data_IF_679392887371
#
_entry.id   IF_679392887371
#
_cell.length_a   1.000
_cell.length_b   1.000
_cell.length_c   1.000
_cell.angle_alpha   90.00
_cell.angle_beta   90.00
_cell.angle_gamma   90.00
#
_symmetry.space_group_name_H-M   'P 1'
#
loop_
_entity.id
_entity.type
_entity.pdbx_description
1 polymer ?
#
# COMPACT_ATOMS: atom_id res chain seq x y z
N UNK A 1 44.73 -14.76 -4.89
CA UNK A 1 44.73 -13.77 -6.12
C UNK A 1 43.82 -13.99 -7.09
N UNK A 2 43.09 -15.27 -7.45
CA UNK A 2 41.57 -14.80 -8.33
C UNK A 2 40.32 -14.68 -7.92
N UNK A 3 40.07 -14.33 -6.52
CA UNK A 3 38.49 -13.97 -6.27
C UNK A 3 38.77 -12.72 -6.23
N UNK A 4 39.78 -11.75 -6.51
CA UNK A 4 39.90 -10.35 -6.69
C UNK A 4 40.06 -9.77 -8.04
N UNK A 5 40.31 -10.40 -8.83
CA UNK A 5 40.33 -10.64 -10.21
C UNK A 5 39.01 -10.73 -10.49
N UNK A 6 38.19 -11.84 -9.96
CA UNK A 6 36.73 -12.08 -10.60
C UNK A 6 35.64 -11.26 -10.19
N UNK A 7 36.19 -10.58 -8.95
CA UNK A 7 35.15 -8.86 -8.37
C UNK A 7 35.57 -8.28 -9.16
N UNK A 8 36.77 -7.86 -9.82
CA UNK A 8 37.02 -6.60 -10.62
C UNK A 8 36.81 -6.81 -11.67
N UNK A 9 36.55 -7.92 -12.25
CA UNK A 9 35.87 -8.61 -13.80
C UNK A 9 34.39 -8.26 -13.75
N UNK A 10 33.60 -8.34 -12.84
CA UNK A 10 31.72 -8.57 -12.43
C UNK A 10 31.91 -7.19 -12.06
N UNK A 11 32.64 -6.18 -11.34
CA UNK A 11 32.22 -4.47 -11.04
C UNK A 11 32.48 -4.02 -12.45
N UNK A 12 33.88 -4.52 -13.24
CA UNK A 12 33.69 -3.73 -14.65
C UNK A 12 32.61 -4.42 -15.39
N UNK A 13 32.43 -5.22 -16.13
CA UNK A 13 30.95 -5.79 -16.49
C UNK A 13 29.36 -4.97 -16.06
N UNK A 14 29.43 -4.97 -15.13
CA UNK A 14 28.30 -4.30 -14.24
C UNK A 14 28.44 -2.76 -14.93
N UNK A 15 29.81 -1.89 -14.60
CA UNK A 15 30.01 -0.39 -14.87
C UNK A 15 29.29 -0.51 -16.73
N UNK A 16 30.12 -1.42 -17.34
CA UNK A 16 29.85 -1.44 -18.70
C UNK A 16 28.34 -1.69 -19.10
N UNK A 17 27.71 -2.57 -18.42
CA UNK A 17 25.98 -2.92 -18.96
C UNK A 17 25.75 -1.20 -18.17
N UNK A 18 25.75 -0.83 -17.41
CA UNK A 18 25.35 0.60 -16.77
C UNK A 18 25.52 1.83 -18.19
N UNK A 19 26.59 1.39 -18.68
CA UNK A 19 26.92 2.51 -20.13
C UNK A 19 27.00 1.83 -21.51
N UNK A 20 26.35 0.98 -21.52
CA UNK A 20 25.22 0.49 -22.86
C UNK A 20 23.84 0.37 -23.11
N UNK A 21 23.51 1.09 -21.92
CA UNK A 21 21.97 1.56 -22.49
C UNK A 21 22.01 3.07 -23.08
N UNK A 22 22.98 3.41 -23.80
CA UNK A 22 23.01 4.54 -23.96
C UNK A 22 22.70 4.27 -25.78
N UNK A 23 22.62 2.94 -26.46
CA UNK A 23 22.53 2.67 -27.97
C UNK A 23 21.53 1.67 -28.18
N UNK A 24 20.38 2.24 -27.89
CA UNK A 24 19.02 1.37 -28.14
C UNK A 24 18.07 2.65 -27.58
N UNK A 25 18.04 3.04 -27.67
CA UNK A 25 17.17 5.05 -27.48
C UNK A 25 17.56 5.97 -28.38
N UNK A 26 17.78 5.78 -29.30
CA UNK A 26 17.62 6.37 -30.62
C UNK A 26 16.49 6.55 -31.23
N UNK A 27 15.32 5.54 -31.49
CA UNK A 27 14.12 6.09 -31.34
C UNK A 27 13.16 6.38 -30.60
N UNK A 28 12.45 7.59 -30.60
CA UNK A 28 11.52 8.36 -29.62
C UNK A 28 11.72 8.88 -28.33
N UNK A 29 12.99 9.98 -28.26
CA UNK A 29 13.20 11.12 -27.37
C UNK A 29 11.63 12.12 -26.88
N UNK A 30 10.71 11.83 -27.82
CA UNK A 30 9.40 12.43 -27.29
C UNK A 30 8.57 11.18 -26.47
N UNK A 31 8.71 10.41 -26.68
CA UNK A 31 7.93 9.25 -25.79
C UNK A 31 8.42 9.29 -23.95
N UNK A 32 9.80 9.04 -23.80
CA UNK A 32 10.37 8.88 -22.64
C UNK A 32 9.17 10.27 -21.48
N UNK A 33 9.73 11.28 -21.64
CA UNK A 33 9.12 12.61 -20.80
C UNK A 33 7.63 12.04 -20.57
N UNK A 34 7.05 11.64 -21.52
CA UNK A 34 5.47 11.71 -22.10
C UNK A 34 5.30 10.28 -20.68
N UNK A 35 6.12 9.17 -21.02
CA UNK A 35 6.05 8.02 -19.98
C UNK A 35 6.08 8.46 -18.20
N UNK A 36 6.85 9.14 -18.37
CA UNK A 36 7.18 9.78 -16.85
C UNK A 36 6.34 10.55 -16.63
N UNK A 37 5.69 11.10 -16.97
CA UNK A 37 4.47 12.01 -16.77
C UNK A 37 3.22 11.46 -16.91
N UNK A 38 2.72 10.34 -17.63
CA UNK A 38 1.97 9.43 -16.99
C UNK A 38 2.01 8.30 -15.26
N UNK A 39 3.58 8.33 -15.08
CA UNK A 39 3.55 6.95 -13.95
C UNK A 39 3.00 8.75 -12.70
N UNK A 40 3.87 9.41 -12.92
CA UNK A 40 3.62 10.62 -11.61
C UNK A 40 2.10 11.07 -11.54
N UNK A 41 1.37 11.18 -12.77
CA UNK A 41 -0.13 11.50 -12.28
C UNK A 41 -0.99 9.97 -12.20
N UNK A 42 -0.18 9.05 -12.10
CA UNK A 42 -1.11 7.97 -11.72
C UNK A 42 -0.42 7.52 -10.43
N UNK A 43 0.73 7.93 -9.72
CA UNK A 43 1.04 7.78 -8.75
C UNK A 43 0.09 9.34 -7.74
N UNK A 44 -0.12 10.55 -8.59
CA UNK A 44 -0.62 11.23 -7.80
C UNK A 44 -2.20 10.96 -8.22
N UNK A 45 -2.75 10.40 -8.83
CA UNK A 45 -4.02 9.46 -8.58
C UNK A 45 -4.35 8.43 -7.38
N UNK A 46 -3.34 7.71 -7.85
CA UNK A 46 -3.44 6.74 -6.52
C UNK A 46 -3.23 7.18 -4.98
N UNK A 47 -2.56 8.49 -4.59
CA UNK A 47 -2.24 9.31 -3.58
C UNK A 47 -3.75 9.99 -2.73
N UNK A 48 -4.18 10.47 -4.39
CA UNK A 48 -5.56 11.13 -4.29
C UNK A 48 -6.74 10.11 -3.67
N UNK A 49 -6.67 8.88 -4.12
CA UNK A 49 -7.95 7.28 -4.37
C UNK A 49 -7.81 6.88 -3.12
N UNK A 50 -6.94 7.16 -2.30
CA UNK A 50 -6.20 6.48 -0.85
C UNK A 50 -6.17 6.95 0.07
N UNK A 51 -6.15 8.54 -0.40
CA UNK A 51 -6.49 9.95 0.68
C UNK A 51 -8.03 9.44 1.14
N UNK A 52 -8.77 9.70 -0.17
CA UNK A 52 -10.09 10.12 -0.10
C UNK A 52 -11.11 8.84 0.51
N UNK A 53 -10.24 7.23 0.92
CA UNK A 53 -10.79 6.23 0.89
C UNK A 53 -10.58 6.56 2.57
N UNK A 54 -9.18 6.97 3.19
CA UNK A 54 -8.97 7.29 4.20
C UNK A 54 -10.20 8.54 5.02
N UNK A 55 -10.44 9.41 4.35
CA UNK A 55 -11.22 10.81 4.80
C UNK A 55 -13.00 9.90 5.14
N UNK A 56 -13.21 9.64 3.67
CA UNK A 56 -14.56 8.89 3.67
C UNK A 56 -14.44 7.68 5.31
N UNK A 57 -14.02 6.94 5.29
CA UNK A 57 -14.19 6.10 6.70
C UNK A 57 -13.40 6.91 7.65
N UNK A 58 -12.85 7.64 7.70
CA UNK A 58 -12.47 8.64 8.96
C UNK A 58 -14.51 9.59 9.06
N UNK A 59 -14.60 9.63 8.31
CA UNK A 59 -16.32 10.21 8.69
C UNK A 59 -17.17 9.29 8.66
N UNK A 60 -17.02 8.50 8.42
CA UNK A 60 -17.94 7.06 8.77
C UNK A 60 -17.98 6.90 10.04
N UNK A 61 -16.48 6.64 10.57
CA UNK A 61 -16.23 6.31 12.14
C UNK A 61 -17.21 7.22 12.80
N UNK A 62 -16.75 8.90 12.45
CA UNK A 62 -16.85 9.73 13.64
C UNK A 62 -18.70 9.81 13.41
N UNK A 63 -19.26 9.42 12.17
CA UNK A 63 -20.89 9.22 12.24
C UNK A 63 -21.50 8.40 13.21
N UNK A 64 -20.94 7.26 12.81
CA UNK A 64 -21.44 5.99 13.94
C UNK A 64 -20.93 6.14 14.91
N UNK A 65 -19.91 7.05 15.69
CA UNK A 65 -19.74 7.55 16.83
C UNK A 65 -20.81 8.10 17.65
N UNK A 66 -21.55 9.59 16.92
CA UNK A 66 -22.43 10.60 17.19
C UNK A 66 -24.51 9.78 17.20
N UNK A 67 -24.12 8.89 16.40
CA UNK A 67 -25.49 8.24 15.92
C UNK A 67 -25.86 7.49 17.64
N UNK A 68 -24.94 7.14 17.90
CA UNK A 68 -24.98 6.11 19.27
C UNK A 68 -25.10 7.24 20.38
N UNK A 69 -24.47 7.94 20.32
CA UNK A 69 -24.53 9.23 21.73
C UNK A 69 -25.85 9.66 21.58
N UNK A 70 -26.44 9.95 20.55
CA UNK A 70 -28.16 10.09 20.56
C UNK A 70 -29.26 9.40 20.53
N UNK A 71 -29.05 8.14 19.92
CA UNK A 71 -29.61 7.20 20.11
C UNK A 71 -29.75 5.99 21.60
N UNK A 72 -29.61 6.91 22.66
CA UNK A 72 -29.72 6.13 23.90
C UNK A 72 -30.78 4.89 24.02
N UNK A 73 -30.00 3.73 24.23
CA UNK A 73 -30.60 2.26 24.05
C UNK A 73 -30.12 1.35 23.67
N UNK A 74 -29.33 0.33 23.52
CA UNK A 74 -29.47 -0.98 23.75
C UNK A 74 -28.54 -1.79 24.66
N UNK A 75 -28.97 -2.16 26.03
CA UNK A 75 -27.58 -3.45 26.87
C UNK A 75 -27.04 -4.48 26.55
N UNK A 76 -26.38 -3.82 25.05
CA UNK A 76 -25.31 -5.11 25.19
C UNK A 76 -23.79 -4.59 25.40
N UNK A 77 -23.29 -5.26 26.39
CA UNK A 77 -21.72 -4.71 27.08
C UNK A 77 -21.54 -3.61 25.72
N UNK A 78 -21.49 -2.25 26.37
CA UNK A 78 -21.25 -0.74 25.64
C UNK A 78 -19.60 -1.40 24.96
N UNK A 79 -18.74 -1.89 25.50
CA UNK A 79 -17.58 -1.95 25.07
C UNK A 79 -17.16 -3.08 23.85
N UNK A 80 -17.69 -4.36 23.72
CA UNK A 80 -17.69 -5.21 23.09
C UNK A 80 -18.05 -4.90 21.39
N UNK A 81 -18.78 -4.32 21.03
CA UNK A 81 -19.35 -4.11 20.09
C UNK A 81 -18.71 -2.36 19.55
N UNK A 82 -18.32 -1.45 20.37
CA UNK A 82 -17.80 -0.48 20.17
C UNK A 82 -16.32 -0.41 19.39
N UNK A 83 -15.72 -1.59 20.26
CA UNK A 83 -14.51 -2.76 20.01
C UNK A 83 -14.74 -3.30 18.69
N UNK A 84 -15.49 -3.96 18.33
CA UNK A 84 -15.45 -4.81 17.35
C UNK A 84 -15.66 -3.69 15.88
N UNK A 85 -16.61 -2.49 15.79
CA UNK A 85 -16.29 -2.25 14.98
C UNK A 85 -15.62 -0.76 14.83
N UNK A 86 -14.77 -0.42 16.18
CA UNK A 86 -13.58 0.56 15.91
C UNK A 86 -12.31 -0.36 15.38
N UNK A 87 -12.07 -1.49 15.17
CA UNK A 87 -10.92 -2.16 14.86
C UNK A 87 -10.46 -2.82 13.25
N UNK A 88 -12.22 -2.94 12.75
CA UNK A 88 -12.68 -3.30 11.20
C UNK A 88 -11.89 -1.89 10.47
N UNK A 89 -12.18 -0.65 10.97
CA UNK A 89 -12.25 0.32 10.23
C UNK A 89 -10.59 1.01 10.31
N UNK A 90 -10.22 0.46 11.35
CA UNK A 90 -8.25 0.65 11.57
C UNK A 90 -7.99 0.21 10.86
N UNK A 91 -7.55 -1.52 9.82
CA UNK A 91 -7.00 -1.95 9.43
C UNK A 91 -6.96 -1.31 7.86
N UNK A 92 -8.39 -0.58 7.29
CA UNK A 92 -9.02 -0.02 6.29
C UNK A 92 -7.64 1.07 5.99
N UNK A 93 -7.89 2.12 7.50
CA UNK A 93 -7.09 2.76 7.59
C UNK A 93 -5.28 2.88 6.85
N UNK A 94 -5.32 1.34 8.14
CA UNK A 94 -3.44 0.90 7.89
C UNK A 94 -3.62 1.25 6.29
N UNK A 95 -4.40 0.36 5.40
CA UNK A 95 -3.99 0.16 4.39
C UNK A 95 -4.28 1.68 3.08
N UNK A 96 -5.24 2.52 3.03
CA UNK A 96 -5.25 3.68 2.86
C UNK A 96 -3.92 3.93 2.62
N UNK A 97 -3.53 4.61 4.16
CA UNK A 97 -2.05 5.17 4.56
C UNK A 97 -1.13 4.70 3.85
N UNK A 98 -0.67 3.03 3.72
CA UNK A 98 0.10 2.59 2.99
C UNK A 98 0.22 2.67 1.64
N UNK A 99 -1.17 2.55 1.08
CA UNK A 99 -1.61 2.69 -0.41
C UNK A 99 -1.11 4.12 -0.65
N UNK A 100 -1.31 4.82 0.05
CA UNK A 100 -1.31 6.64 -0.34
C UNK A 100 0.55 6.68 -0.05
N UNK A 101 1.20 6.46 0.86
CA UNK A 101 2.76 6.65 0.97
C UNK A 101 3.20 5.61 -0.37
N UNK A 102 2.92 4.50 -1.18
CA UNK A 102 3.72 4.37 -2.04
C UNK A 102 3.02 5.46 -2.96
N UNK A 103 1.93 5.51 -3.25
CA UNK A 103 1.74 6.37 -4.34
C UNK A 103 2.36 7.87 -4.54
N UNK A 104 2.63 8.01 -3.14
CA UNK A 104 3.58 9.82 -2.93
C UNK A 104 5.22 9.00 -3.53
N UNK A 105 5.77 8.04 -3.06
CA UNK A 105 7.12 7.79 -3.11
C UNK A 105 7.06 7.85 -4.54
N UNK A 106 6.26 6.94 -5.29
CA UNK A 106 6.38 6.65 -7.06
C UNK A 106 6.24 8.09 -8.14
N UNK A 107 5.41 8.85 -6.54
CA UNK A 107 5.39 10.47 -7.98
C UNK A 107 6.32 10.96 -7.46
N UNK A 108 7.25 11.04 -6.33
CA UNK A 108 8.84 11.47 -6.07
C UNK A 108 10.02 10.99 -6.93
N UNK A 109 9.89 9.85 -6.88
CA UNK A 109 10.55 9.00 -7.92
C UNK A 109 10.54 9.36 -9.23
N UNK A 110 9.31 9.61 -10.47
CA UNK A 110 9.19 9.95 -11.48
C UNK A 110 9.27 11.45 -11.95
N UNK A 111 8.89 12.50 -10.67
CA UNK A 111 9.53 13.37 -10.98
C UNK A 111 10.30 14.35 -11.05
N UNK A 112 11.57 12.96 -10.29
CA UNK A 112 12.83 13.47 -10.36
C UNK A 112 13.42 13.63 -11.52
N UNK A 113 13.70 12.89 -12.44
CA UNK A 113 14.33 12.73 -13.93
C UNK A 113 13.21 13.98 -14.39
N UNK A 114 12.56 14.75 -14.51
CA UNK A 114 11.38 15.49 -14.91
C UNK A 114 12.14 16.99 -14.90
N UNK A 115 12.66 17.32 -13.20
CA UNK A 115 13.37 18.51 -12.40
C UNK A 115 14.93 18.47 -12.91
N UNK A 116 15.38 17.18 -12.65
CA UNK A 116 16.92 17.11 -12.69
C UNK A 116 17.46 16.87 -14.24
N UNK A 117 16.87 16.41 -15.08
CA UNK A 117 16.69 15.96 -16.48
C UNK A 117 18.37 15.06 -16.67
N UNK A 118 18.82 15.22 -17.92
CA UNK A 118 19.67 14.19 -17.71
C UNK A 118 21.24 14.40 -17.01
N UNK A 119 20.89 14.87 -16.06
CA UNK A 119 22.06 15.13 -15.04
C UNK A 119 23.16 14.09 -14.57
N UNK A 120 24.12 13.72 -14.88
CA UNK A 120 25.07 12.55 -14.14
C UNK A 120 25.93 13.05 -13.12
N UNK A 121 25.31 13.70 -11.96
CA UNK A 121 25.48 13.98 -11.27
C UNK A 121 26.02 13.01 -10.36
N UNK A 122 26.96 12.03 -10.00
CA UNK A 122 26.64 11.68 -8.20
C UNK A 122 26.62 12.16 -7.25
N UNK A 123 26.16 11.55 -6.01
CA UNK A 123 26.09 11.84 -4.95
C UNK A 123 26.36 10.56 -3.62
N UNK A 124 26.42 10.68 -2.27
CA UNK A 124 26.72 9.66 -1.50
C UNK A 124 24.92 9.31 -0.87
N UNK A 125 24.50 7.91 -1.22
CA UNK A 125 23.65 7.40 -0.52
C UNK A 125 22.59 8.04 0.74
N UNK A 126 23.45 8.55 1.26
CA UNK A 126 22.68 9.65 2.97
C UNK A 126 22.52 10.81 2.23
N UNK A 127 23.22 11.10 1.70
CA UNK A 127 22.51 13.10 0.66
C UNK A 127 20.99 12.35 0.01
N UNK A 128 21.18 10.92 -0.60
CA UNK A 128 19.87 10.84 -1.06
C UNK A 128 18.79 10.40 -0.43
N UNK A 129 18.88 9.60 1.05
CA UNK A 129 17.83 9.89 1.86
C UNK A 129 17.56 10.50 2.73
N UNK A 130 18.38 12.10 2.89
CA UNK A 130 18.09 13.44 2.97
C UNK A 130 17.15 14.38 2.17
N UNK A 131 17.40 14.05 0.90
CA UNK A 131 16.62 14.63 0.02
C UNK A 131 15.56 14.13 -0.66
N UNK A 132 15.33 13.06 -0.94
CA UNK A 132 14.55 12.15 -1.39
C UNK A 132 13.49 12.06 -0.77
N UNK A 133 12.38 11.72 -0.30
CA UNK A 133 11.44 10.78 0.20
C UNK A 133 10.88 9.34 -0.17
N UNK A 134 10.93 9.16 -1.19
CA UNK A 134 10.77 7.63 -2.20
C UNK A 134 11.59 6.53 -1.61
N UNK A 135 12.41 6.25 -0.93
CA UNK A 135 13.18 5.37 -0.64
C UNK A 135 12.15 4.91 0.94
N UNK A 136 12.34 5.76 1.88
CA UNK A 136 11.38 6.15 3.54
C UNK A 136 10.00 5.58 2.95
N UNK A 137 8.78 6.31 1.95
CA UNK A 137 8.17 6.06 1.55
C UNK A 137 7.44 4.29 0.74
N UNK A 138 8.15 3.74 0.45
CA UNK A 138 8.43 2.39 -0.21
C UNK A 138 8.31 1.91 0.89
N UNK A 139 9.30 1.67 1.90
CA UNK A 139 9.77 0.74 2.51
C UNK A 139 8.51 1.66 3.89
N UNK A 140 7.83 2.12 4.03
CA UNK A 140 6.68 2.51 4.98
C UNK A 140 5.50 1.69 4.41
N UNK A 141 5.17 1.91 2.90
CA UNK A 141 3.95 1.64 2.04
C UNK A 141 3.70 0.55 1.95
N UNK A 142 4.91 -0.21 1.59
CA UNK A 142 4.88 -1.61 1.78
C UNK A 142 4.30 -2.53 2.80
N UNK A 143 5.46 -2.60 3.54
CA UNK A 143 5.02 -2.98 4.75
C UNK A 143 3.52 -2.76 5.73
N UNK A 144 3.54 -1.62 5.30
CA UNK A 144 2.26 -0.86 6.19
C UNK A 144 0.57 -1.65 5.18
N UNK A 145 0.71 -1.80 4.01
CA UNK A 145 -0.37 -1.94 2.60
C UNK A 145 -0.38 -3.87 3.15
N UNK A 146 0.75 -4.46 3.46
CA UNK A 146 0.71 -5.92 3.15
C UNK A 146 0.16 -6.61 4.76
N UNK A 147 0.57 -6.07 5.89
CA UNK A 147 0.37 -6.10 7.23
C UNK A 147 -0.86 -6.05 7.10
N UNK A 148 -1.74 -5.04 6.97
CA UNK A 148 -3.09 -3.87 6.98
C UNK A 148 -3.56 -5.09 6.40
N UNK A 149 -3.21 -5.78 5.05
CA UNK A 149 -3.85 -6.98 4.22
C UNK A 149 -3.90 -8.31 5.17
N UNK A 150 -3.35 -8.57 5.76
CA UNK A 150 -2.93 -9.79 6.51
C UNK A 150 -3.83 -9.70 8.02
N UNK A 151 -3.91 -8.42 8.91
CA UNK A 151 -5.04 -8.53 9.76
C UNK A 151 -5.97 -8.29 9.13
N UNK A 152 -6.51 -8.12 7.70
CA UNK A 152 -7.67 -8.11 7.18
C UNK A 152 -8.62 -9.82 7.39
N UNK A 153 -7.52 -9.95 6.51
CA UNK A 153 -7.73 -11.76 6.01
C UNK A 153 -7.55 -12.74 7.51
N UNK A 154 -6.86 -12.71 8.29
CA UNK A 154 -7.22 -13.35 10.20
C UNK A 154 -8.42 -12.59 10.55
N UNK A 155 -8.50 -11.32 10.51
CA UNK A 155 -9.99 -10.76 10.94
C UNK A 155 -11.36 -11.82 10.36
N UNK A 156 -11.40 -11.51 9.11
CA UNK A 156 -12.05 -12.46 8.04
C UNK A 156 -12.54 -13.72 8.73
N UNK A 157 -11.29 -14.28 8.40
CA UNK A 157 -11.05 -16.03 8.96
C UNK A 157 -11.82 -16.38 10.54
N UNK A 158 -11.40 -15.53 11.61
CA UNK A 158 -11.74 -15.46 13.04
C UNK A 158 -12.83 -15.03 12.52
N UNK A 159 -13.57 -14.06 12.56
CA UNK A 159 -15.25 -14.07 12.42
C UNK A 159 -15.77 -15.23 11.49
N UNK A 160 -15.53 -15.49 10.91
CA UNK A 160 -15.97 -16.86 10.00
C UNK A 160 -15.54 -18.40 11.03
N UNK A 161 -14.62 -18.68 11.11
CA UNK A 161 -14.32 -19.37 12.46
C UNK A 161 -15.27 -19.70 13.84
N UNK A 162 -14.98 -18.49 14.47
CA UNK A 162 -15.74 -18.27 15.60
C UNK A 162 -16.59 -17.85 15.67
N UNK A 163 -17.79 -18.68 15.96
CA UNK A 163 -19.14 -17.57 16.22
C UNK A 163 -18.83 -16.79 17.53
N UNK A 164 -18.25 -16.99 18.89
CA UNK A 164 -17.97 -16.37 19.51
C UNK A 164 -16.66 -16.21 20.31
N UNK A 165 -16.42 -15.22 19.51
CA UNK A 165 -14.79 -14.90 19.91
C UNK A 165 -14.86 -14.26 21.11
N UNK A 166 -14.03 -14.65 22.30
CA UNK A 166 -13.84 -14.32 23.33
C UNK A 166 -13.66 -12.75 23.09
N UNK A 167 -13.56 -11.91 24.38
CA UNK A 167 -13.01 -10.42 24.63
C UNK A 167 -11.37 -10.66 24.23
N UNK A 168 -10.90 -11.19 24.79
CA UNK A 168 -9.47 -11.12 25.20
C UNK A 168 -8.67 -11.80 23.37
N UNK A 169 -9.57 -12.74 23.11
CA UNK A 169 -9.02 -12.92 21.49
C UNK A 169 -9.64 -11.90 20.72
N UNK A 170 -10.13 -10.86 20.61
CA UNK A 170 -10.62 -9.58 20.05
C UNK A 170 -9.34 -8.31 20.57
N UNK A 171 -9.31 -8.55 21.60
CA UNK A 171 -8.06 -7.52 22.22
C UNK A 171 -6.54 -8.24 22.06
N UNK A 172 -6.71 -9.44 21.19
CA UNK A 172 -5.24 -9.55 20.99
C UNK A 172 -5.11 -9.07 19.89
N UNK A 173 -5.70 -9.30 19.21
CA UNK A 173 -5.89 -8.79 17.48
C UNK A 173 -5.92 -7.18 17.24
N UNK A 174 -6.14 -6.98 18.30
CA UNK A 174 -6.12 -4.93 18.20
C UNK A 174 -4.85 -5.06 18.98
N UNK A 175 -4.29 -5.29 19.64
CA UNK A 175 -3.06 -5.39 19.99
C UNK A 175 -1.97 -5.85 18.91
N UNK A 176 -2.31 -6.83 18.10
CA UNK A 176 -1.95 -7.10 17.02
C UNK A 176 -1.47 -5.43 15.91
N UNK A 177 -2.30 -4.98 16.05
CA UNK A 177 -2.30 -3.53 15.56
C UNK A 177 -0.79 -2.71 16.29
N UNK A 178 -0.59 -2.88 17.07
CA UNK A 178 0.79 -1.75 17.67
C UNK A 178 1.89 -2.58 17.25
N UNK A 179 1.71 -4.04 17.27
CA UNK A 179 2.88 -4.53 16.52
C UNK A 179 3.46 -4.68 15.57
N UNK A 180 2.54 -4.59 14.50
CA UNK A 180 2.48 -4.24 12.95
C UNK A 180 3.43 -2.86 12.77
N UNK A 181 2.72 -1.81 13.65
CA UNK A 181 3.42 -0.52 13.66
C UNK A 181 5.19 -0.96 14.07
N UNK A 182 4.97 -1.03 15.03
CA UNK A 182 6.70 -1.21 15.17
C UNK A 182 7.30 -2.35 14.46
N UNK A 183 6.95 -2.92 13.75
CA UNK A 183 7.16 -3.56 12.46
C UNK A 183 7.84 -2.59 11.27
N UNK A 184 6.65 -2.15 11.34
CA UNK A 184 6.79 -1.15 10.03
C UNK A 184 7.87 -0.14 10.22
N UNK A 185 8.12 0.49 11.35
CA UNK A 185 8.70 1.81 12.09
C UNK A 185 10.82 0.58 12.18
N UNK A 186 10.55 -0.46 12.68
CA UNK A 186 11.77 -0.99 12.68
C UNK A 186 12.29 -1.44 11.44
N UNK A 187 11.75 -2.06 10.08
CA UNK A 187 11.82 -2.05 9.18
C UNK A 187 12.70 -0.62 8.24
N UNK A 188 11.89 0.49 8.22
CA UNK A 188 12.28 1.90 7.76
C UNK A 188 13.60 2.92 8.74
N UNK A 189 13.58 2.07 9.83
CA UNK A 189 14.67 2.05 10.44
C UNK A 189 16.28 1.25 10.22
N UNK A 190 15.71 0.03 9.91
CA UNK A 190 16.92 -0.90 8.86
C UNK A 190 17.27 -0.11 7.80
N UNK A 191 16.12 0.48 7.19
CA UNK A 191 16.06 0.86 5.89
C UNK A 191 17.53 1.88 6.08
N UNK A 192 17.11 2.60 6.87
CA UNK A 192 17.86 4.49 7.17
C UNK A 192 19.53 3.28 7.45
N UNK A 193 19.72 2.54 8.34
CA UNK A 193 20.66 2.44 8.85
C UNK A 193 21.65 1.46 7.15
N UNK A 194 20.53 0.91 6.58
CA UNK A 194 21.24 0.67 5.42
C UNK A 194 22.28 1.23 4.70
N UNK A 195 21.45 2.73 4.04
CA UNK A 195 22.06 3.38 3.59
C UNK A 195 22.93 4.08 4.05
N UNK A 196 23.25 4.01 5.37
CA UNK A 196 23.89 4.98 6.31
C UNK A 196 25.48 3.82 5.99
N UNK A 197 25.44 2.08 6.05
CA UNK A 197 26.48 1.86 6.06
C UNK A 197 26.65 1.42 4.44
N UNK A 198 26.14 2.15 3.86
CA UNK A 198 26.53 2.64 2.17
C UNK A 198 27.36 3.34 1.83
N UNK A 199 27.85 4.15 2.58
CA UNK A 199 27.92 5.53 2.88
C UNK A 199 29.01 5.60 1.65
N UNK A 200 30.14 4.70 1.69
CA UNK A 200 31.55 4.58 0.97
C UNK A 200 31.31 4.69 -0.62
N UNK A 201 30.24 4.59 -1.15
CA UNK A 201 30.03 4.34 -3.12
C UNK A 201 29.07 5.48 -3.65
N UNK A 202 29.56 6.30 -4.52
CA UNK A 202 28.84 7.30 -4.86
C UNK A 202 27.45 6.72 -5.97
N UNK A 203 26.29 7.33 -5.98
CA UNK A 203 25.32 6.51 -6.34
C UNK A 203 24.66 7.89 -7.49
N UNK A 204 23.93 7.56 -8.34
CA UNK A 204 23.47 9.15 -9.46
C UNK A 204 22.39 9.65 -8.76
N UNK A 205 22.52 10.91 -8.83
CA UNK A 205 21.29 11.84 -8.09
C UNK A 205 20.00 11.70 -8.01
N UNK A 206 19.50 10.55 -9.04
CA UNK A 206 18.61 9.93 -9.36
C UNK A 206 17.76 9.37 -8.11
N UNK A 207 18.69 8.63 -7.12
CA UNK A 207 18.19 8.06 -6.02
C UNK A 207 17.45 6.83 -6.45
N UNK A 208 17.59 6.24 -6.97
CA UNK A 208 17.15 4.95 -7.43
C UNK A 208 17.13 4.28 -5.86
N UNK A 209 16.14 2.99 -5.25
CA UNK A 209 15.78 2.34 -4.66
C UNK A 209 16.89 1.29 -4.52
N UNK A 210 17.29 0.36 -5.60
CA UNK A 210 18.07 -0.54 -5.11
C UNK A 210 20.00 -0.01 -5.56
N UNK A 211 19.98 1.11 -5.69
CA UNK A 211 21.77 1.88 -5.22
C UNK A 211 21.30 2.45 -4.29
N UNK A 212 20.59 3.19 -3.70
CA UNK A 212 20.57 3.57 -1.90
C UNK A 212 20.11 2.77 -1.47
N UNK A 213 20.04 1.43 -1.21
CA UNK A 213 20.76 0.41 0.06
C UNK A 213 21.13 -0.32 -0.23
N UNK A 214 21.88 -1.49 0.85
CA UNK A 214 22.63 -3.13 0.55
C UNK A 214 21.50 -3.56 0.11
N UNK A 215 22.01 -4.47 -0.56
CA UNK A 215 20.99 -5.28 -1.32
C UNK A 215 20.90 -6.28 -0.14
N UNK A 216 21.40 -6.78 1.20
CA UNK A 216 20.68 -7.94 2.02
C UNK A 216 19.35 -6.85 2.69
N UNK A 217 19.38 -5.90 2.95
CA UNK A 217 18.28 -5.04 2.70
C UNK A 217 17.27 -5.33 2.08
N UNK A 218 17.42 -5.15 0.60
CA UNK A 218 16.14 -5.47 -0.74
C UNK A 218 16.30 -6.83 -0.58
N UNK A 219 16.85 -7.98 -0.38
CA UNK A 219 16.54 -9.13 -0.10
C UNK A 219 15.14 -9.04 0.90
N UNK A 220 16.22 -8.51 1.96
CA UNK A 220 14.84 -9.15 3.00
C UNK A 220 13.73 -8.36 2.92
N UNK A 221 13.90 -7.17 2.63
CA UNK A 221 12.27 -6.24 2.73
C UNK A 221 11.29 -7.10 1.39
N UNK A 222 11.85 -7.80 0.53
CA UNK A 222 11.30 -8.14 -0.19
C UNK A 222 10.46 -9.60 -0.26
N UNK A 223 11.04 -10.10 0.67
CA UNK A 223 10.94 -11.26 1.14
C UNK A 223 10.21 -10.92 2.56
N UNK A 224 10.25 -10.56 3.17
CA UNK A 224 9.13 -10.13 4.45
C UNK A 224 7.97 -9.56 3.76
N UNK A 225 7.39 -8.67 2.47
CA UNK A 225 6.30 -8.08 1.45
C UNK A 225 6.11 -9.15 1.13
N UNK A 226 6.54 -10.14 0.43
CA UNK A 226 5.98 -11.47 -0.44
C UNK A 226 5.68 -12.30 0.20
N UNK A 227 6.19 -12.51 1.12
CA UNK A 227 5.83 -13.74 2.51
C UNK A 227 4.66 -13.57 3.29
N UNK A 228 4.44 -12.02 3.49
CA UNK A 228 3.20 -11.80 4.55
C UNK A 228 1.64 -11.71 3.31
N UNK A 229 2.35 -11.13 1.91
CA UNK A 229 1.34 -11.10 0.89
C UNK A 229 0.52 -12.61 0.51
N UNK A 230 1.52 -13.59 0.53
CA UNK A 230 1.29 -15.27 0.66
C UNK A 230 0.47 -15.83 1.25
N UNK A 231 0.96 -15.18 2.62
CA UNK A 231 0.34 -15.75 3.75
C UNK A 231 -1.31 -15.07 3.77
N UNK A 232 -1.26 -13.83 3.55
CA UNK A 232 -2.37 -12.85 3.62
C UNK A 232 -3.36 -13.74 2.38
N UNK A 233 -3.37 -14.23 0.90
CA UNK A 233 -4.38 -14.52 0.26
C UNK A 233 -4.47 -16.37 1.09
N UNK A 234 -3.55 -16.91 1.14
CA UNK A 234 -3.84 -17.98 1.87
C UNK A 234 -4.91 -18.50 3.06
N UNK A 235 -4.77 -17.94 4.01
CA UNK A 235 -5.46 -17.12 5.24
C UNK A 235 -7.13 -16.60 4.59
N UNK A 236 -6.94 -15.95 3.37
CA UNK A 236 -8.18 -15.05 2.97
C UNK A 236 -9.06 -16.62 2.05
N UNK A 237 -8.06 -17.50 1.45
CA UNK A 237 -8.73 -18.04 0.40
C UNK A 237 -9.65 -19.46 1.80
N UNK A 238 -8.58 -19.73 2.40
CA UNK A 238 -9.19 -20.77 4.07
C UNK A 238 -10.49 -20.26 4.14
N UNK A 239 -10.64 -18.87 4.50
CA UNK A 239 -11.76 -18.16 4.97
C UNK A 239 -12.57 -18.39 4.23
N UNK A 240 -13.15 -18.01 3.12
CA UNK A 240 -13.76 -17.81 1.79
C UNK A 240 -14.41 -19.50 1.71
N UNK A 241 -13.44 -20.53 1.78
CA UNK A 241 -14.05 -21.99 1.56
C UNK A 241 -14.74 -22.20 2.98
N UNK A 242 -14.55 -21.93 3.99
CA UNK A 242 -15.64 -22.17 5.71
C UNK A 242 -16.46 -21.54 5.11
N UNK A 243 -16.71 -20.02 4.54
CA UNK A 243 -17.86 -19.40 4.58
C UNK A 243 -18.91 -20.39 3.22
N UNK A 244 -18.06 -20.39 2.68
CA UNK A 244 -19.03 -21.23 1.31
C UNK A 244 -19.96 -22.78 1.82
N UNK A 245 -19.09 -23.04 2.52
CA UNK A 245 -19.34 -24.33 3.31
C UNK A 245 -20.36 -24.84 4.60
N UNK A 246 -20.24 -22.97 4.93
CA UNK A 246 -21.34 -22.94 5.89
C UNK A 246 -22.94 -22.53 5.44
N UNK A 247 -22.51 -21.58 4.10
CA UNK A 247 -23.55 -21.53 2.83
C UNK A 247 -24.78 -22.05 2.45
N UNK A 248 -23.89 -23.66 2.32
CA UNK A 248 -24.60 -25.07 1.87
C UNK A 248 -25.62 -25.75 3.14
N UNK A 249 -25.48 -25.31 4.51
CA UNK A 249 -25.97 -26.06 5.37
C UNK A 249 -26.79 -25.16 6.21
N UNK A 250 -27.27 -24.16 5.81
CA UNK A 250 -28.11 -22.80 6.11
C UNK A 250 -29.70 -22.74 5.85
N UNK A 251 -30.61 -22.64 6.07
CA UNK A 251 -31.82 -22.10 6.19
C UNK A 251 -32.02 -20.83 7.08
N UNK A 252 -33.42 -20.55 6.38
CA UNK A 252 -33.53 -19.15 7.53
C UNK A 252 -33.44 -17.51 7.70
N UNK A 253 -33.10 -17.61 8.79
CA UNK A 253 -33.06 -15.85 9.28
C UNK A 253 -30.82 -15.65 9.24
N UNK A 254 -30.29 -17.06 9.27
CA UNK A 254 -28.91 -17.08 9.44
C UNK A 254 -28.27 -17.41 8.32
N UNK A 255 -29.26 -17.77 7.02
CA UNK A 255 -28.90 -17.47 5.83
C UNK A 255 -28.78 -15.80 5.01
N UNK A 256 -29.59 -15.07 5.92
CA UNK A 256 -29.92 -13.57 5.82
C UNK A 256 -28.29 -13.09 6.13
N UNK A 257 -28.02 -13.17 7.34
CA UNK A 257 -27.03 -13.06 7.63
C UNK A 257 -25.50 -13.38 7.07
N UNK A 258 -24.94 -14.56 7.04
CA UNK A 258 -24.67 -15.00 5.76
C UNK A 258 -24.32 -14.32 4.54
N UNK A 259 -25.30 -13.75 3.84
CA UNK A 259 -25.54 -13.19 3.16
C UNK A 259 -24.81 -12.04 2.70
N UNK A 260 -25.03 -11.05 4.10
CA UNK A 260 -24.26 -9.86 4.35
C UNK A 260 -22.90 -10.02 4.66
N UNK A 261 -22.22 -11.09 5.49
CA UNK A 261 -21.08 -11.44 5.38
C UNK A 261 -19.97 -11.73 4.41
N UNK A 262 -21.11 -12.73 3.71
CA UNK A 262 -20.45 -12.72 2.02
C UNK A 262 -20.20 -11.59 1.23
N UNK A 263 -21.24 -10.63 1.16
CA UNK A 263 -20.93 -9.61 0.56
C UNK A 263 -19.74 -8.09 1.27
N UNK A 264 -19.35 -8.54 2.50
CA UNK A 264 -18.67 -7.36 2.91
C UNK A 264 -16.89 -8.35 2.52
N UNK A 265 -17.19 -9.73 2.97
CA UNK A 265 -16.01 -10.52 1.77
C UNK A 265 -15.39 -10.65 0.79
N UNK A 266 -16.48 -10.13 0.07
CA UNK A 266 -16.31 -10.37 -1.81
C UNK A 266 -15.14 -9.06 -1.74
N UNK A 267 -16.32 -7.67 -1.22
CA UNK A 267 -15.19 -6.25 -1.12
C UNK A 267 -13.81 -6.62 -0.43
N UNK A 268 -13.24 -7.14 0.26
CA UNK A 268 -12.11 -7.92 1.09
C UNK A 268 -11.30 -8.20 0.25
N UNK A 269 -12.29 -9.30 -0.69
CA UNK A 269 -11.58 -10.44 -1.74
C UNK A 269 -10.91 -9.35 -2.51
N UNK A 270 -11.51 -8.51 -3.14
CA UNK A 270 -11.07 -7.72 -4.21
C UNK A 270 -9.95 -6.97 -3.85
N UNK A 271 -9.76 -6.52 -2.93
CA UNK A 271 -8.78 -5.29 -1.82
C UNK A 271 -7.41 -6.21 -1.79
N UNK A 272 -7.36 -7.82 -1.27
CA UNK A 272 -6.65 -8.95 -1.27
C UNK A 272 -6.39 -9.53 -2.78
N UNK A 273 -6.99 -9.45 -3.85
CA UNK A 273 -6.41 -9.81 -4.68
C UNK A 273 -5.67 -9.00 -5.60
N UNK A 274 -6.64 -7.74 -5.48
CA UNK A 274 -5.60 -6.77 -6.33
C UNK A 274 -3.92 -6.54 -5.81
N UNK A 275 -4.11 -6.25 -4.43
CA UNK A 275 -2.75 -6.10 -3.85
C UNK A 275 -1.46 -7.32 -3.99
N UNK A 276 -2.29 -8.70 -3.72
CA UNK A 276 -1.27 -9.85 -4.17
C UNK A 276 -0.77 -9.67 -6.12
N UNK A 277 -2.11 -8.97 -6.93
CA UNK A 277 -1.32 -9.45 -8.27
C UNK A 277 -0.60 -8.07 -8.18
N UNK A 278 -0.71 -7.12 -7.99
CA UNK A 278 0.51 -5.99 -8.29
C UNK A 278 1.19 -5.28 -7.18
N UNK A 279 1.43 -5.93 -6.05
CA UNK A 279 2.33 -5.51 -5.26
C UNK A 279 3.17 -6.84 -4.48
N UNK A 280 2.47 -7.57 -4.50
CA UNK A 280 3.29 -8.92 -4.05
C UNK A 280 3.66 -9.91 -5.14
N UNK A 281 3.18 -10.00 -5.86
CA UNK A 281 3.84 -10.82 -7.29
C UNK A 281 4.98 -9.78 -8.01
N UNK A 282 4.88 -8.86 -8.18
CA UNK A 282 5.85 -7.93 -8.83
C UNK A 282 6.97 -8.19 -7.39
N UNK A 283 7.04 -7.85 -6.04
CA UNK A 283 8.39 -8.10 -5.34
C UNK A 283 8.27 -9.52 -5.45
N UNK A 284 7.68 -10.32 -5.67
CA UNK A 284 8.33 -11.73 -5.76
C UNK A 284 9.14 -12.55 -6.50
N UNK A 285 8.63 -11.41 -7.98
CA UNK A 285 9.54 -11.65 -9.49
C UNK A 285 10.43 -10.94 -8.95
N UNK A 286 10.54 -9.71 -8.35
CA UNK A 286 11.82 -9.07 -8.47
C UNK A 286 13.04 -9.73 -7.37
N UNK A 287 12.32 -10.50 -5.92
CA UNK A 287 12.92 -11.75 -5.34
C UNK A 287 13.62 -12.71 -5.61
N UNK A 288 12.92 -13.39 -6.95
CA UNK A 288 13.07 -14.36 -7.59
C UNK A 288 14.02 -14.37 -8.51
N UNK A 289 14.04 -13.03 -9.53
CA UNK A 289 15.19 -12.62 -10.04
C UNK A 289 16.82 -12.50 -9.65
N UNK A 290 16.45 -11.48 -8.15
CA UNK A 290 17.68 -11.41 -7.32
C UNK A 290 18.60 -12.58 -7.17
N UNK A 291 17.50 -13.63 -6.37
CA UNK A 291 18.36 -14.81 -6.13
C UNK A 291 18.56 -16.02 -7.01
N UNK A 292 18.26 -16.39 -8.39
CA UNK A 292 17.93 -17.19 -9.55
C UNK A 292 18.94 -16.53 -10.54
N UNK A 293 19.50 -15.41 -10.92
CA UNK A 293 19.75 -14.46 -11.62
C UNK A 293 18.90 -14.44 -12.68
N UNK A 294 17.53 -14.45 -12.72
CA UNK A 294 16.71 -14.66 -14.05
C UNK A 294 16.61 -13.38 -14.58
N UNK A 295 17.46 -13.48 -15.89
CA UNK A 295 17.46 -11.93 -17.21
C UNK A 295 16.18 -11.48 -17.09
N UNK A 296 16.54 -10.15 -16.69
CA UNK A 296 15.92 -8.96 -17.41
C UNK A 296 14.05 -9.36 -17.96
N UNK A 297 13.64 -10.47 -17.17
CA UNK A 297 12.22 -10.78 -17.20
C UNK A 297 11.39 -9.88 -16.85
N UNK A 298 11.50 -8.92 -15.46
CA UNK A 298 10.65 -7.49 -15.10
C UNK A 298 11.24 -5.84 -16.08
N UNK A 299 10.37 -5.74 -16.82
CA UNK A 299 10.69 -4.68 -17.75
C UNK A 299 10.31 -3.75 -16.42
N UNK A 300 10.90 -2.75 -16.02
CA UNK A 300 10.60 -1.26 -15.42
C UNK A 300 8.66 -1.03 -15.78
N UNK A 301 8.38 -1.00 -16.29
CA UNK A 301 7.09 -1.43 -16.88
C UNK A 301 6.15 -2.20 -15.97
N UNK A 302 6.27 -3.04 -15.42
CA UNK A 302 5.48 -3.84 -14.19
C UNK A 302 5.09 -2.64 -13.19
N UNK A 303 5.85 -1.62 -12.57
CA UNK A 303 5.65 -1.16 -11.43
C UNK A 303 4.43 0.06 -11.56
N UNK A 304 3.97 -0.17 -13.08
CA UNK A 304 3.07 1.07 -13.68
C UNK A 304 1.41 0.37 -13.27
N UNK A 305 1.72 -0.69 -13.11
CA UNK A 305 0.23 -1.36 -12.76
C UNK A 305 -0.03 -1.30 -11.63
N UNK A 306 0.91 -1.41 -10.39
CA UNK A 306 0.60 -0.82 -9.28
C UNK A 306 -0.47 0.23 -8.81
N UNK A 307 -0.02 1.00 -9.41
CA UNK A 307 -0.74 2.45 -9.17
C UNK A 307 -1.98 2.47 -9.56
N UNK A 308 -2.43 1.82 -11.02
CA UNK A 308 -3.29 1.43 -11.17
C UNK A 308 -4.35 0.35 -10.41
N UNK A 309 -3.72 -0.30 -10.49
CA UNK A 309 -4.15 -1.65 -9.16
C UNK A 309 -4.87 -0.75 -8.05
N UNK A 310 -3.83 -0.38 -7.18
CA UNK A 310 -3.81 0.57 -6.06
C UNK A 310 -5.45 1.34 -5.84
N UNK A 311 -5.12 2.35 -6.64
CA UNK A 311 -6.69 3.33 -7.10
C UNK A 311 -7.12 2.52 -6.98
N UNK A 312 -8.02 1.40 -8.11
CA UNK A 312 -9.12 0.97 -7.91
C UNK A 312 -9.83 -0.18 -7.12
N UNK A 313 -8.83 -0.81 -6.23
CA UNK A 313 -9.08 -1.03 -5.06
C UNK A 313 -9.88 -0.05 -4.14
N UNK A 314 -8.84 1.17 -3.96
CA UNK A 314 -9.75 2.61 -2.83
C UNK A 314 -10.89 2.98 -3.63
N UNK A 315 -10.94 3.28 -5.01
CA UNK A 315 -12.23 3.78 -5.68
C UNK A 315 -13.28 2.62 -5.18
N UNK A 316 -13.06 0.99 -5.76
CA UNK A 316 -14.36 0.00 -5.72
C UNK A 316 -14.54 -0.13 -4.39
N UNK A 317 -13.86 -0.10 -3.26
CA UNK A 317 -14.51 -0.01 -1.83
C UNK A 317 -14.96 1.13 -1.58
N UNK A 318 -15.31 2.23 -2.01
CA UNK A 318 -15.84 3.32 -1.69
C UNK A 318 -17.13 3.25 -2.14
N UNK A 319 -17.62 2.74 -3.91
CA UNK A 319 -18.32 2.44 -4.33
C UNK A 319 -19.09 1.46 -3.86
N UNK A 320 -18.36 0.13 -3.65
CA UNK A 320 -19.41 -0.72 -3.19
C UNK A 320 -19.92 -0.85 -1.56
N UNK A 321 -19.24 -0.06 -0.65
CA UNK A 321 -19.67 0.57 1.12
C UNK A 321 -20.48 0.79 0.46
N UNK A 322 -22.02 1.00 0.96
CA UNK A 322 -22.86 2.26 1.15
C UNK A 322 -22.67 3.03 2.13
N UNK A 323 -22.46 2.54 3.02
CA UNK A 323 -21.71 3.67 4.50
C UNK A 323 -20.88 4.30 3.88
N UNK A 324 -20.13 4.09 3.14
CA UNK A 324 -18.34 4.82 2.65
C UNK A 324 -19.26 6.11 1.51
N UNK A 325 -20.16 5.38 0.77
CA UNK A 325 -20.88 6.36 -0.50
C UNK A 325 -21.74 7.30 0.00
N UNK A 326 -22.38 7.24 1.07
CA UNK A 326 -23.28 8.20 2.08
C UNK A 326 -22.23 9.34 2.75
N UNK A 327 -21.57 8.52 3.09
CA UNK A 327 -20.06 9.50 3.80
C UNK A 327 -19.47 10.31 2.97
N UNK A 328 -19.37 9.72 1.26
CA UNK A 328 -18.53 10.74 0.35
C UNK A 328 -19.71 11.40 -0.12
N UNK A 329 -21.50 11.84 -0.11
CA UNK A 329 -21.96 12.07 -0.63
C UNK A 329 -22.05 13.51 0.04
N UNK A 330 -21.61 13.55 1.88
CA UNK A 330 -22.15 14.23 2.67
C UNK A 330 -20.80 15.22 2.47
N UNK A 331 -19.69 14.55 2.12
CA UNK A 331 -18.48 15.25 1.98
C UNK A 331 -18.65 16.33 0.73
N UNK A 332 -19.05 15.77 -0.14
CA UNK A 332 -19.08 16.58 -1.64
C UNK A 332 -20.58 17.67 -1.38
N UNK A 333 -21.26 17.63 -0.78
CA UNK A 333 -22.50 18.34 -0.63
C UNK A 333 -21.46 19.62 0.59
N UNK A 334 -20.94 19.06 1.50
CA UNK A 334 -20.08 19.97 2.55
C UNK A 334 -19.32 21.14 1.89
N UNK A 335 -18.14 20.87 0.45
CA UNK A 335 -17.61 21.10 -0.38
C UNK A 335 -18.18 22.20 -0.94
N UNK A 336 -19.25 21.36 -1.79
CA UNK A 336 -20.36 22.39 -2.80
C UNK A 336 -21.02 23.59 -1.64
N UNK A 337 -21.11 23.69 -0.23
CA UNK A 337 -21.75 24.15 0.70
C UNK A 337 -20.99 25.65 0.63
N UNK A 338 -19.72 24.85 0.97
CA UNK A 338 -18.67 26.15 1.41
C UNK A 338 -18.06 26.99 0.08
N UNK A 339 -18.26 26.35 -1.32
CA UNK A 339 -17.98 26.79 -2.42
C UNK A 339 -18.81 27.98 -2.73
N UNK A 340 -20.12 27.78 -2.71
CA UNK A 340 -21.35 28.65 -2.81
C UNK A 340 -20.68 29.67 -1.89
N UNK A 341 -20.41 29.65 -0.19
CA UNK A 341 -20.76 30.70 0.64
C UNK A 341 -19.23 31.28 -0.14
N UNK A 342 -17.97 30.77 -0.31
CA UNK A 342 -17.11 31.35 -0.74
C UNK A 342 -17.49 32.84 -1.97
N UNK A 343 -18.36 31.97 -2.96
CA UNK A 343 -18.46 32.90 -4.13
C UNK A 343 -19.40 34.13 -3.46
N UNK A 344 -20.10 33.51 -2.52
CA UNK A 344 -21.26 34.75 -1.87
C UNK A 344 -20.20 35.94 -1.02
N UNK A 345 -19.34 35.59 -0.85
CA UNK A 345 -18.57 36.52 0.21
C UNK A 345 -17.26 37.25 -0.50
N UNK A 346 -17.25 36.63 -1.50
CA UNK A 346 -16.47 37.51 -2.99
C UNK A 346 -17.22 38.46 -3.93
N UNK A 347 -18.37 38.06 -4.07
CA UNK A 347 -19.76 38.77 -4.84
C UNK A 347 -19.99 40.09 -3.59
N UNK A 348 -19.56 40.04 -2.69
CA UNK A 348 -20.16 40.93 -1.88
C UNK A 348 -18.91 41.94 -1.78
N UNK A 349 -17.64 41.54 -2.01
CA UNK A 349 -16.73 42.46 -1.80
C UNK A 349 -16.50 43.45 -3.18
N UNK A 350 -16.95 42.91 -4.28
CA UNK A 350 -16.96 44.02 -5.27
C UNK A 350 -17.95 44.51 -5.11
#
# INVERSE_FOLDING_TARGET
>A
MELQALVHEVANNASQNSCYMSEIVETDITSYPAFLVIQALLGICNFFCNTLLFITVLMKKKRNRMDRFLGGSIVYSKSDVEIEYRNGYLRILGYAIGSSLLGLGYCTEYVKPLIIGDNKRMVYPVTCILTSPNVILYALGDNLTSLSILLMSINSFVAITFTNVSLSARRCLDRAVALYILFTVFDATWCWISALTKSDHEISIMCDYLECVSEAYVIYHLFCVSFLGTISIMIYVLALSMLMRRKSNCSGIRAIQIRREAAVMKQVLFIVLVTFLFLNLPNLLELLSMLHSLNDLISDNFWIIQHIGFSFAAIYRIISDPGLRESLAKIVFCFNKIDAAVINLTSRRI
#
